data_IF_881765653006
#
_entry.id   IF_881765653006
#
_cell.length_a   1.000
_cell.length_b   1.000
_cell.length_c   1.000
_cell.angle_alpha   90.00
_cell.angle_beta   90.00
_cell.angle_gamma   90.00
#
_symmetry.space_group_name_H-M   'P 1'
#
loop_
_entity.id
_entity.type
_entity.pdbx_description
1 polymer ?
#
# COMPACT_ATOMS: atom_id res chain seq x y z
N UNK A 1 42.92 38.85 -15.59
CA UNK A 1 41.38 38.69 -16.24
C UNK A 1 40.93 38.17 -17.00
N UNK A 2 39.54 37.79 -17.29
CA UNK A 2 38.66 36.89 -17.74
C UNK A 2 38.69 35.56 -17.72
N UNK A 3 38.25 35.09 -16.68
CA UNK A 3 37.15 34.18 -16.44
C UNK A 3 35.89 34.01 -17.26
N UNK A 4 35.85 33.37 -18.30
CA UNK A 4 33.82 33.10 -19.58
C UNK A 4 33.66 31.94 -18.68
N UNK A 5 32.48 32.21 -18.08
CA UNK A 5 31.92 31.15 -17.81
C UNK A 5 30.76 30.81 -19.19
N UNK A 6 30.81 29.45 -19.44
CA UNK A 6 29.67 28.75 -20.48
C UNK A 6 28.82 28.36 -19.50
N UNK A 7 27.95 29.89 -20.19
CA UNK A 7 26.54 28.98 -19.88
C UNK A 7 25.92 27.88 -21.04
N UNK A 8 25.84 26.91 -20.27
CA UNK A 8 24.90 26.01 -21.23
C UNK A 8 23.51 26.52 -21.30
N UNK A 9 22.66 27.22 -21.80
CA UNK A 9 21.08 27.25 -21.96
C UNK A 9 20.72 26.23 -22.27
N UNK A 10 20.62 25.70 -21.32
CA UNK A 10 19.44 24.09 -21.06
C UNK A 10 18.13 24.48 -21.69
N UNK A 11 17.38 24.23 -22.68
CA UNK A 11 16.13 24.35 -23.19
C UNK A 11 15.42 23.98 -21.96
N UNK A 12 14.35 24.81 -21.30
CA UNK A 12 13.60 24.23 -20.14
C UNK A 12 12.11 24.64 -21.57
N UNK A 13 11.77 23.38 -21.84
CA UNK A 13 10.50 22.49 -22.32
C UNK A 13 10.00 21.33 -22.25
N UNK A 14 9.31 20.54 -22.28
CA UNK A 14 8.66 19.59 -21.68
C UNK A 14 8.95 18.40 -22.80
N UNK A 15 9.92 17.50 -21.63
CA UNK A 15 10.30 16.31 -22.42
C UNK A 15 9.54 15.35 -23.19
N UNK A 16 9.73 15.15 -24.60
CA UNK A 16 8.68 14.32 -24.99
C UNK A 16 9.07 12.67 -24.51
N UNK A 17 7.97 12.19 -24.17
CA UNK A 17 8.16 11.03 -23.63
C UNK A 17 8.93 9.82 -24.72
N UNK A 18 9.37 9.02 -24.22
CA UNK A 18 10.48 8.21 -24.89
C UNK A 18 9.42 6.93 -24.76
N UNK A 19 8.75 6.49 -25.87
CA UNK A 19 7.61 5.15 -25.98
C UNK A 19 9.22 3.80 -26.25
N UNK A 20 9.08 3.91 -24.97
CA UNK A 20 9.55 2.20 -24.61
C UNK A 20 8.84 1.54 -24.05
N UNK A 21 7.73 0.62 -23.81
CA UNK A 21 7.51 -0.59 -23.51
C UNK A 21 6.25 -0.13 -22.11
N UNK A 22 5.37 -0.01 -22.54
CA UNK A 22 4.23 -0.29 -21.51
C UNK A 22 3.10 -1.55 -22.04
N UNK A 23 4.01 -2.50 -21.56
CA UNK A 23 2.68 -3.98 -21.79
C UNK A 23 1.40 -3.57 -20.01
N UNK A 24 0.69 -3.62 -20.88
CA UNK A 24 -0.77 -3.90 -20.63
C UNK A 24 -1.06 -3.41 -18.90
N UNK A 25 -1.43 -2.83 -18.90
CA UNK A 25 -2.72 -2.40 -17.27
C UNK A 25 -3.25 -1.32 -17.87
N UNK A 26 -4.23 -2.11 -18.70
CA UNK A 26 -5.92 -2.22 -18.77
C UNK A 26 -6.65 -1.76 -17.73
N UNK A 27 -7.35 -0.88 -16.90
CA UNK A 27 -8.46 -1.17 -16.31
C UNK A 27 -8.43 -0.58 -15.05
N UNK A 28 -7.66 0.12 -13.56
CA UNK A 28 -8.14 0.51 -12.55
C UNK A 28 -7.92 1.81 -12.73
N UNK A 29 -9.49 2.65 -13.20
CA UNK A 29 -9.86 3.46 -12.95
C UNK A 29 -9.83 4.61 -11.90
N UNK A 30 -9.32 5.66 -11.94
CA UNK A 30 -8.69 6.58 -10.57
C UNK A 30 -9.98 6.61 -9.52
N UNK A 31 -11.05 6.28 -10.16
CA UNK A 31 -12.43 6.20 -9.45
C UNK A 31 -12.53 4.76 -8.61
N UNK A 32 -11.96 3.86 -8.80
CA UNK A 32 -11.48 2.20 -8.23
C UNK A 32 -11.20 2.50 -6.78
N UNK A 33 -10.16 3.74 -6.68
CA UNK A 33 -9.28 3.86 -5.64
C UNK A 33 -10.15 4.55 -4.31
N UNK A 34 -11.17 5.02 -5.10
CA UNK A 34 -12.62 6.12 -4.12
C UNK A 34 -13.49 5.16 -3.40
N UNK A 35 -13.51 3.69 -4.15
CA UNK A 35 -14.07 3.10 -3.62
C UNK A 35 -14.39 2.26 -1.95
N UNK A 36 -15.02 2.42 -1.07
CA UNK A 36 -15.01 1.90 0.12
C UNK A 36 -15.20 0.29 -0.18
N UNK A 37 -13.82 -0.37 -0.12
CA UNK A 37 -14.14 -1.75 -0.16
C UNK A 37 -15.07 -2.33 1.04
N UNK A 38 -15.45 -2.26 1.64
CA UNK A 38 -16.28 -2.27 3.02
C UNK A 38 -17.30 -1.95 2.99
N UNK A 39 -17.91 -3.42 2.73
CA UNK A 39 -19.28 -3.01 3.28
C UNK A 39 -19.69 -2.59 5.19
N UNK A 40 -20.38 -1.18 4.90
CA UNK A 40 -20.39 -0.76 6.48
C UNK A 40 -21.72 -1.86 6.97
N UNK A 41 -22.49 -2.47 6.66
CA UNK A 41 -23.37 -3.18 7.44
C UNK A 41 -22.55 -4.60 8.15
N UNK A 42 -21.16 -5.20 7.89
CA UNK A 42 -20.75 -6.18 8.16
C UNK A 42 -20.06 -6.37 9.29
N UNK A 43 -19.04 -5.08 8.99
CA UNK A 43 -17.38 -5.01 9.58
C UNK A 43 -17.64 -4.44 10.96
N UNK A 44 -17.11 -4.75 11.91
CA UNK A 44 -17.06 -3.67 13.20
C UNK A 44 -15.64 -3.35 13.05
N UNK A 45 -15.43 -1.85 13.84
CA UNK A 45 -14.01 -1.98 14.47
C UNK A 45 -14.02 -1.72 15.91
N UNK A 46 -12.92 -2.95 15.84
CA UNK A 46 -12.64 -2.93 16.82
C UNK A 46 -10.98 -2.11 17.73
N UNK A 47 -10.90 -1.66 18.61
CA UNK A 47 -9.82 -1.08 19.22
C UNK A 47 -9.09 -2.00 20.48
N UNK A 48 -7.78 -2.55 20.42
CA UNK A 48 -7.11 -3.49 21.39
C UNK A 48 -6.07 -2.45 21.71
N UNK A 49 -5.73 -2.86 23.00
CA UNK A 49 -4.05 -2.47 23.21
C UNK A 49 -3.63 -4.00 23.17
N UNK A 50 -2.54 -3.87 22.46
CA UNK A 50 -1.36 -5.10 22.60
C UNK A 50 -0.05 -4.89 22.59
N UNK A 51 0.62 -5.76 23.60
CA UNK A 51 2.18 -5.56 23.67
C UNK A 51 2.89 -5.17 22.40
N UNK A 52 4.52 -4.04 22.42
CA UNK A 52 4.90 -3.63 21.50
C UNK A 52 5.39 -4.70 20.96
N UNK A 53 6.05 -5.44 21.65
CA UNK A 53 6.84 -6.64 21.15
C UNK A 53 5.93 -7.47 19.73
N UNK A 54 4.59 -7.88 20.57
CA UNK A 54 3.83 -8.54 19.96
C UNK A 54 3.18 -8.08 18.85
N UNK A 55 3.00 -7.17 18.43
CA UNK A 55 2.78 -5.95 17.29
C UNK A 55 4.09 -5.48 16.93
N UNK A 56 4.93 -5.38 16.87
CA UNK A 56 6.36 -5.55 15.97
C UNK A 56 5.94 -7.40 15.05
N UNK A 57 6.40 -8.26 16.06
CA UNK A 57 6.19 -9.71 15.20
C UNK A 57 5.05 -9.91 14.41
N UNK A 58 3.64 -9.17 14.81
CA UNK A 58 2.95 -9.59 14.23
C UNK A 58 2.58 -8.82 12.68
N UNK A 59 3.79 -7.26 12.59
CA UNK A 59 3.71 -7.08 11.13
C UNK A 59 4.56 -7.56 10.61
N UNK A 60 5.89 -8.43 10.90
CA UNK A 60 7.00 -9.21 10.57
C UNK A 60 6.08 -10.10 9.74
N UNK A 61 5.26 -10.67 10.31
CA UNK A 61 4.69 -12.03 9.58
C UNK A 61 3.99 -11.37 8.67
N UNK A 62 3.31 -10.24 8.82
CA UNK A 62 2.38 -10.01 7.76
C UNK A 62 2.41 -9.59 6.27
N UNK A 63 3.83 -9.12 7.05
CA UNK A 63 4.86 -8.65 5.90
C UNK A 63 5.68 -9.73 5.00
N UNK A 64 5.37 -11.00 5.45
CA UNK A 64 6.21 -12.01 5.11
C UNK A 64 5.14 -12.54 4.42
N UNK A 65 3.69 -13.07 4.56
CA UNK A 65 2.68 -13.55 4.35
C UNK A 65 2.26 -12.83 3.08
N UNK A 66 1.71 -11.69 3.20
CA UNK A 66 1.68 -10.60 1.87
C UNK A 66 0.22 -10.56 2.34
N UNK A 67 -0.45 -10.76 3.45
CA UNK A 67 -1.47 -10.39 4.40
C UNK A 67 -1.49 -8.96 4.91
N UNK A 68 -2.58 -8.71 5.27
CA UNK A 68 -2.69 -7.46 6.01
C UNK A 68 -2.96 -8.12 7.65
N UNK A 69 -2.54 -7.11 9.22
CA UNK A 69 -2.76 -7.60 10.10
C UNK A 69 -4.01 -8.00 10.41
N UNK A 70 -5.30 -7.01 9.55
CA UNK A 70 -6.63 -7.18 9.80
C UNK A 70 -6.57 -8.98 9.91
N UNK A 71 -6.56 -9.11 7.95
CA UNK A 71 -7.18 -10.65 8.01
C UNK A 71 -6.12 -11.68 8.88
N UNK A 72 -5.24 -11.47 9.15
CA UNK A 72 -3.98 -12.20 10.44
C UNK A 72 -5.34 -12.47 11.67
N UNK A 73 -5.44 -11.39 12.06
CA UNK A 73 -6.46 -11.21 13.40
C UNK A 73 -7.78 -11.47 13.19
N UNK A 74 -8.47 -11.54 12.06
CA UNK A 74 -9.79 -12.26 11.62
C UNK A 74 -9.57 -13.68 12.19
N UNK A 75 -8.42 -14.38 11.32
CA UNK A 75 -8.70 -15.65 10.93
C UNK A 75 -8.20 -16.70 12.51
N UNK A 76 -7.31 -16.26 13.38
CA UNK A 76 -6.67 -16.06 14.54
C UNK A 76 -8.23 -16.11 15.70
N UNK A 77 -9.01 -15.14 15.21
CA UNK A 77 -10.60 -15.03 16.21
C UNK A 77 -11.44 -16.17 15.65
N UNK A 78 -11.56 -16.18 14.54
CA UNK A 78 -12.42 -17.55 13.63
C UNK A 78 -11.67 -19.03 14.40
N UNK A 79 -10.51 -19.44 14.23
CA UNK A 79 -10.17 -20.40 15.24
C UNK A 79 -9.96 -20.41 16.59
N UNK A 80 -10.22 -19.29 17.07
CA UNK A 80 -10.87 -19.33 18.31
C UNK A 80 -12.02 -19.55 18.71
N UNK A 81 -12.64 -18.96 18.36
CA UNK A 81 -14.31 -19.39 18.28
C UNK A 81 -14.67 -20.39 18.08
N UNK A 82 -14.17 -21.03 16.56
CA UNK A 82 -14.78 -22.71 16.47
C UNK A 82 -14.12 -23.61 17.42
N UNK A 83 -12.29 -23.36 17.41
CA UNK A 83 -12.51 -24.45 18.77
C UNK A 83 -13.25 -24.58 19.82
N UNK A 84 -13.89 -23.25 20.72
CA UNK A 84 -14.63 -23.60 21.89
C UNK A 84 -16.21 -23.60 22.01
N UNK A 85 -16.89 -24.19 20.32
CA UNK A 85 -18.06 -24.85 20.44
C UNK A 85 -17.71 -26.46 20.19
#
# INVERSE_FOLDING_TARGET
MSSTRNRVSGQVGPKKASESNRTHLAGKSVEDTFQPKDDPGTLKKLTIQIDVDLHRRLKAIAAQEGKTMREIVEEQLTVYVTSKK
#
